data_IF_901657030806
#
_entry.id   IF_901657030806
#
_cell.length_a   1.000
_cell.length_b   1.000
_cell.length_c   1.000
_cell.angle_alpha   90.00
_cell.angle_beta   90.00
_cell.angle_gamma   90.00
#
_symmetry.space_group_name_H-M   'P 1'
#
loop_
_entity.id
_entity.type
_entity.pdbx_description
1 polymer ?
#
# COMPACT_ATOMS: atom_id res chain seq x y z
N UNK A 1 -1.37 17.09 -3.93
CA UNK A 1 -0.52 17.07 -5.76
C UNK A 1 -0.65 18.51 -5.92
N UNK A 2 0.53 18.42 -6.71
CA UNK A 2 1.04 19.48 -7.27
C UNK A 2 -0.47 19.92 -8.83
N UNK A 3 -0.45 21.98 -8.47
CA UNK A 3 0.02 22.74 -8.22
C UNK A 3 -0.45 23.02 -6.75
N UNK A 4 -1.14 22.55 -6.13
CA UNK A 4 -2.01 23.39 -4.49
C UNK A 4 -2.31 24.35 -4.78
N UNK A 5 -3.08 25.31 -5.57
CA UNK A 5 -3.07 26.49 -5.66
C UNK A 5 -4.13 26.73 -4.04
N UNK A 6 -4.82 26.01 -3.27
CA UNK A 6 -5.44 26.28 -2.01
C UNK A 6 -4.37 26.22 -0.90
N UNK A 7 -3.29 26.01 -1.09
CA UNK A 7 -2.61 25.28 0.12
C UNK A 7 -2.60 24.61 1.32
N UNK A 8 -3.43 23.63 0.65
CA UNK A 8 -4.07 22.61 1.31
C UNK A 8 -2.56 21.73 2.16
N UNK A 9 -2.83 21.31 3.35
CA UNK A 9 -1.81 20.75 3.71
C UNK A 9 -2.75 19.83 4.83
N UNK A 10 -1.54 18.80 5.56
CA UNK A 10 -1.87 17.65 6.38
C UNK A 10 -2.18 18.46 7.97
N UNK A 11 -2.63 17.55 8.80
CA UNK A 11 -3.21 18.30 9.98
C UNK A 11 -2.00 18.31 10.58
N UNK A 12 -1.07 17.36 10.26
CA UNK A 12 0.11 17.42 11.28
C UNK A 12 1.07 18.50 11.01
N UNK A 13 1.07 18.84 9.60
CA UNK A 13 1.91 20.16 9.43
C UNK A 13 0.91 21.47 9.60
N UNK A 14 -0.05 21.47 9.55
CA UNK A 14 -0.58 22.47 10.37
C UNK A 14 -0.11 22.95 11.94
N UNK A 15 -0.92 21.63 12.45
CA UNK A 15 -0.29 21.99 14.28
C UNK A 15 0.94 22.00 14.43
N UNK A 16 2.14 21.50 13.53
CA UNK A 16 3.72 21.63 13.93
C UNK A 16 3.82 23.19 13.41
N UNK A 17 2.98 24.08 12.51
CA UNK A 17 3.19 25.44 12.30
C UNK A 17 2.47 26.60 13.54
N UNK A 18 1.76 25.93 14.36
CA UNK A 18 0.96 26.49 15.44
C UNK A 18 2.02 25.82 16.47
N UNK A 19 2.61 25.17 16.98
CA UNK A 19 3.48 24.98 17.85
C UNK A 19 2.87 23.80 18.90
N UNK A 20 1.64 23.37 18.35
CA UNK A 20 0.63 22.25 19.09
C UNK A 20 0.98 20.88 19.21
N UNK A 21 1.38 20.54 20.20
CA UNK A 21 1.65 18.86 20.62
C UNK A 21 0.96 18.04 20.41
N UNK A 22 -0.36 18.26 20.34
CA UNK A 22 -1.61 17.25 20.53
C UNK A 22 -1.09 16.40 20.15
N UNK A 23 -0.90 15.05 20.63
CA UNK A 23 -0.85 13.91 19.64
C UNK A 23 -2.05 13.42 18.12
N UNK A 24 -1.18 12.82 17.39
CA UNK A 24 -2.20 12.87 16.22
C UNK A 24 -1.62 10.77 15.58
N UNK A 25 -2.84 10.60 15.40
CA UNK A 25 -3.21 9.26 14.58
C UNK A 25 -3.79 9.59 13.59
N UNK A 26 -3.10 8.72 12.58
CA UNK A 26 -3.03 9.13 11.19
C UNK A 26 -3.64 7.33 10.28
N UNK A 27 -5.32 7.65 10.20
CA UNK A 27 -5.57 6.57 9.53
C UNK A 27 -5.89 6.93 7.74
N UNK A 28 -4.61 6.67 6.74
CA UNK A 28 -4.84 7.10 5.79
C UNK A 28 -5.03 6.13 4.54
N UNK A 29 -5.93 6.80 3.55
CA UNK A 29 -6.61 6.02 2.63
C UNK A 29 -7.29 6.86 2.22
N UNK A 30 -7.91 6.77 0.10
CA UNK A 30 -8.33 7.83 -0.20
C UNK A 30 -9.64 6.67 -1.35
N UNK A 31 -10.44 6.46 -0.43
CA UNK A 31 -10.75 6.58 1.32
C UNK A 31 -10.15 5.51 2.32
N UNK A 32 -9.94 5.80 3.60
CA UNK A 32 -9.38 5.08 4.76
C UNK A 32 -10.74 3.55 4.19
N UNK A 33 -10.00 2.25 5.10
CA UNK A 33 -11.04 1.89 5.29
C UNK A 33 -11.77 1.33 6.43
N UNK A 34 -13.67 1.57 6.19
CA UNK A 34 -14.41 1.49 7.19
C UNK A 34 -13.97 0.94 8.46
N UNK A 35 -13.27 -0.73 8.48
CA UNK A 35 -12.63 -0.94 9.85
C UNK A 35 -11.14 -0.80 10.43
N UNK A 36 -10.84 0.25 9.58
CA UNK A 36 -9.21 0.65 9.88
C UNK A 36 -9.83 2.03 10.64
N UNK A 37 -10.65 3.11 10.02
CA UNK A 37 -11.16 3.99 11.40
C UNK A 37 -12.23 3.53 12.19
N UNK A 38 -13.14 2.60 12.21
CA UNK A 38 -13.76 1.99 13.25
C UNK A 38 -12.66 1.29 14.59
N UNK A 39 -12.67 0.56 13.80
CA UNK A 39 -11.50 -0.41 14.58
C UNK A 39 -10.06 0.84 15.24
N UNK A 40 -9.91 1.91 15.19
CA UNK A 40 -8.58 2.74 15.76
C UNK A 40 -9.65 3.05 16.67
N UNK A 41 -10.57 3.85 16.55
CA UNK A 41 -11.78 4.47 17.50
C UNK A 41 -12.53 3.86 18.56
N UNK A 42 -12.69 2.48 18.45
CA UNK A 42 -12.84 1.39 19.17
C UNK A 42 -11.79 0.86 20.06
N UNK A 43 -10.36 0.96 19.65
CA UNK A 43 -9.32 0.68 20.59
C UNK A 43 -8.96 1.79 21.42
N UNK A 44 -9.25 3.11 21.02
CA UNK A 44 -8.88 4.59 21.60
C UNK A 44 -10.16 4.37 22.96
N UNK A 45 -11.21 4.10 22.75
CA UNK A 45 -12.35 4.03 23.90
C UNK A 45 -12.11 2.58 24.45
N UNK A 46 -11.41 1.53 24.03
CA UNK A 46 -11.29 0.82 25.05
C UNK A 46 -10.20 0.89 25.71
N UNK A 47 -9.18 1.57 24.81
CA UNK A 47 -7.23 0.89 26.03
C UNK A 47 -6.74 2.26 26.12
N UNK A 48 -7.79 3.59 25.79
CA UNK A 48 -6.79 4.71 25.78
C UNK A 48 -6.20 5.19 24.38
N UNK A 49 -5.55 6.10 23.68
CA UNK A 49 -4.79 6.48 23.40
C UNK A 49 -3.55 5.53 22.43
N UNK A 50 -3.46 5.34 21.41
CA UNK A 50 -1.79 3.96 21.09
C UNK A 50 -0.75 5.18 21.59
N UNK A 51 0.63 3.59 22.09
CA UNK A 51 1.36 3.71 22.24
C UNK A 51 2.48 4.24 21.31
N UNK A 52 3.70 4.90 21.27
CA UNK A 52 4.51 4.86 19.82
C UNK A 52 4.90 3.54 19.50
N UNK A 53 4.62 2.47 20.69
CA UNK A 53 5.37 1.11 19.37
C UNK A 53 4.12 0.56 19.04
N UNK A 54 2.56 1.37 18.78
CA UNK A 54 1.70 0.61 18.41
C UNK A 54 1.42 1.46 16.71
N UNK A 55 2.46 2.66 16.56
CA UNK A 55 2.49 3.15 15.30
C UNK A 55 3.33 3.14 14.72
N UNK A 56 3.38 2.85 13.20
CA UNK A 56 4.48 3.43 12.32
C UNK A 56 5.43 5.36 12.35
N UNK A 57 6.05 5.57 11.66
CA UNK A 57 6.92 6.87 11.41
C UNK A 57 6.13 8.03 10.93
N UNK A 58 4.63 6.98 10.13
CA UNK A 58 4.20 8.04 9.42
C UNK A 58 2.40 8.19 10.68
N UNK A 59 2.76 7.43 11.79
CA UNK A 59 1.68 7.57 12.91
C UNK A 59 0.73 7.17 12.53
N UNK A 60 0.81 6.18 12.19
CA UNK A 60 -0.64 5.12 11.65
C UNK A 60 -0.42 3.74 12.66
N UNK A 61 -1.36 3.70 12.82
CA UNK A 61 -1.74 1.89 13.68
C UNK A 61 -0.70 0.98 12.82
N UNK A 62 -0.23 0.07 13.55
CA UNK A 62 0.46 -0.66 13.15
C UNK A 62 -0.85 -2.40 12.22
N UNK A 63 -1.22 -2.69 13.62
CA UNK A 63 -2.37 -3.22 13.26
C UNK A 63 -2.77 -3.35 11.93
N UNK A 64 -2.93 -2.29 11.02
CA UNK A 64 -3.44 -2.31 9.47
C UNK A 64 -2.29 -1.76 9.05
N UNK A 65 -1.27 -1.27 9.36
CA UNK A 65 -0.14 -0.35 8.27
C UNK A 65 1.21 -0.91 8.74
N UNK A 66 0.79 -2.07 9.16
CA UNK A 66 2.64 -2.98 9.65
C UNK A 66 2.97 -3.83 8.38
N UNK A 67 2.18 -4.17 7.38
CA UNK A 67 3.17 -4.75 6.53
C UNK A 67 2.77 -4.17 5.02
N UNK A 68 3.42 -4.56 3.86
CA UNK A 68 2.73 -4.05 2.26
C UNK A 68 2.16 -4.93 2.11
N UNK A 69 1.61 -4.44 1.31
CA UNK A 69 0.37 -5.50 0.04
C UNK A 69 1.03 -6.55 -0.61
N UNK A 70 2.07 -5.94 -0.77
CA UNK A 70 2.69 -7.13 -1.69
C UNK A 70 3.38 -8.23 -0.80
N UNK A 71 3.30 -8.47 0.41
CA UNK A 71 3.77 -9.40 1.30
C UNK A 71 2.45 -10.47 1.76
N UNK A 72 1.55 -9.74 1.34
CA UNK A 72 0.10 -10.84 1.96
C UNK A 72 -0.72 -10.48 0.13
N UNK A 73 -0.45 -10.44 -1.34
CA UNK A 73 -1.08 -10.44 -2.08
C UNK A 73 -0.94 -11.77 -3.17
N UNK A 74 -2.13 -12.31 -3.04
CA UNK A 74 -2.23 -13.82 -4.04
C UNK A 74 -1.35 -13.90 -5.33
N UNK A 75 -1.20 -12.64 -6.14
CA UNK A 75 -0.32 -12.63 -7.27
C UNK A 75 1.38 -12.62 -6.39
N UNK A 76 1.58 -12.79 -5.83
CA UNK A 76 2.96 -12.92 -5.21
C UNK A 76 3.82 -13.75 -5.31
N UNK A 77 3.08 -14.98 -5.75
CA UNK A 77 3.71 -16.44 -6.59
C UNK A 77 4.16 -15.79 -8.15
N UNK A 78 3.15 -15.68 -8.90
CA UNK A 78 3.39 -14.98 -10.16
C UNK A 78 4.32 -13.58 -10.80
N UNK A 79 4.42 -12.74 -9.55
CA UNK A 79 5.54 -11.78 -9.01
C UNK A 79 6.97 -12.61 -8.87
N UNK A 80 6.82 -13.45 -8.60
CA UNK A 80 8.40 -14.05 -7.57
C UNK A 80 8.67 -14.96 -9.04
N UNK A 81 8.02 -15.66 -9.93
CA UNK A 81 8.15 -16.64 -11.25
C UNK A 81 7.86 -15.40 -12.43
N UNK A 82 7.99 -14.19 -12.30
CA UNK A 82 8.31 -13.47 -13.49
C UNK A 82 6.43 -13.54 -14.64
N UNK A 83 5.84 -14.12 -13.91
CA UNK A 83 4.16 -14.30 -14.85
C UNK A 83 3.33 -12.74 -14.42
N UNK A 84 4.15 -11.65 -15.40
CA UNK A 84 3.03 -10.34 -15.40
C UNK A 84 1.85 -10.31 -16.59
N UNK A 85 1.03 -9.46 -16.15
CA UNK A 85 -0.30 -9.07 -17.19
C UNK A 85 0.43 -7.82 -18.06
N UNK A 86 0.29 -8.66 -19.37
CA UNK A 86 0.40 -7.31 -20.30
C UNK A 86 -1.07 -6.15 -20.58
N UNK A 87 -2.15 -7.26 -20.48
CA UNK A 87 -3.33 -6.23 -20.21
C UNK A 87 -4.13 -6.61 -19.35
N UNK A 88 -4.86 -5.04 -18.85
CA UNK A 88 -6.27 -5.70 -17.73
C UNK A 88 -7.04 -6.48 -18.30
N UNK A 89 -6.93 -7.36 -17.09
CA UNK A 89 -8.40 -8.72 -17.49
C UNK A 89 -7.10 -9.62 -17.80
N UNK A 90 -6.13 -9.76 -18.20
CA UNK A 90 -5.24 -11.03 -18.31
C UNK A 90 -5.02 -11.62 -16.62
N UNK A 91 -4.21 -12.81 -16.73
CA UNK A 91 -4.14 -13.60 -15.43
C UNK A 91 -2.33 -13.18 -14.98
N UNK A 92 -2.43 -12.75 -14.13
CA UNK A 92 -0.61 -12.62 -13.49
C UNK A 92 -0.72 -11.28 -12.70
N UNK A 93 0.54 -11.05 -12.30
CA UNK A 93 0.42 -9.90 -12.12
C UNK A 93 0.76 -8.68 -12.09
N UNK A 94 0.06 -8.06 -11.93
CA UNK A 94 -0.51 -6.39 -12.22
C UNK A 94 1.14 -5.62 -12.17
N UNK A 95 1.71 -5.73 -12.23
CA UNK A 95 3.15 -4.90 -11.33
C UNK A 95 3.74 -4.64 -12.91
N UNK A 96 4.03 -4.86 -13.86
CA UNK A 96 4.38 -4.30 -15.61
C UNK A 96 3.16 -3.05 -15.71
N UNK A 97 2.11 -3.60 -14.95
CA UNK A 97 0.83 -2.89 -15.29
C UNK A 97 0.48 -1.48 -14.08
N UNK A 98 1.75 -1.57 -13.16
CA UNK A 98 2.08 -0.04 -12.61
C UNK A 98 1.37 -0.05 -11.20
N UNK A 99 1.18 -1.73 -10.65
CA UNK A 99 1.30 -1.84 -8.88
C UNK A 99 1.79 -1.72 -8.43
N UNK A 100 1.27 -0.47 -7.41
CA UNK A 100 2.18 0.18 -6.41
C UNK A 100 2.47 -0.56 -5.05
N UNK A 101 1.91 -1.88 -4.78
CA UNK A 101 1.71 -2.63 -3.79
C UNK A 101 2.96 -3.25 -2.86
N UNK A 102 4.66 -2.98 -3.69
CA UNK A 102 5.34 -3.29 -3.17
C UNK A 102 5.81 -1.95 -2.65
N UNK A 103 5.37 -0.97 -2.85
CA UNK A 103 5.81 0.37 -1.53
C UNK A 103 4.52 1.00 -0.49
N UNK A 104 3.35 0.07 -0.83
CA UNK A 104 2.21 0.35 0.11
C UNK A 104 2.02 -0.39 1.01
N UNK A 105 1.68 0.21 2.23
CA UNK A 105 1.01 -0.20 3.45
C UNK A 105 -0.11 -0.36 3.68
N UNK A 106 -0.88 -0.87 3.96
CA UNK A 106 -1.93 -1.79 4.05
C UNK A 106 -2.59 -3.05 4.07
N UNK A 107 -3.79 -3.83 4.59
CA UNK A 107 -3.63 -5.25 5.15
C UNK A 107 -5.26 -5.38 4.31
N UNK A 108 -4.88 -4.30 2.72
CA UNK A 108 -6.28 -4.53 1.68
C UNK A 108 -6.29 -6.20 1.41
N UNK A 109 -5.14 -7.09 0.86
CA UNK A 109 -5.07 -8.06 0.56
C UNK A 109 -5.97 -9.01 1.49
N UNK A 110 -5.54 -9.05 2.57
CA UNK A 110 -6.11 -9.56 4.25
C UNK A 110 -7.89 -9.51 4.50
N UNK A 111 -8.10 -8.25 4.58
CA UNK A 111 -9.35 -7.64 5.28
C UNK A 111 -10.33 -7.77 3.96
N UNK A 112 -9.67 -7.20 2.67
CA UNK A 112 -10.55 -6.82 1.47
C UNK A 112 -11.31 -5.63 2.19
N UNK A 113 -12.54 -5.40 1.09
CA UNK A 113 -13.39 -3.83 1.08
C UNK A 113 -14.85 -4.51 1.14
N UNK A 114 -15.77 -3.78 2.15
CA UNK A 114 -17.73 -4.14 1.80
C UNK A 114 -17.27 -5.69 2.64
N UNK A 115 -17.06 -5.85 3.39
CA UNK A 115 -17.68 -6.91 4.32
C UNK A 115 -16.76 -7.88 3.82
N UNK A 116 -15.44 -7.94 3.56
CA UNK A 116 -14.62 -9.12 2.89
C UNK A 116 -15.03 -9.20 1.27
N UNK A 117 -15.89 -8.30 0.85
CA UNK A 117 -15.90 -8.74 -0.58
C UNK A 117 -14.69 -9.05 -1.46
N UNK A 118 -14.36 -7.75 -1.61
CA UNK A 118 -13.29 -8.02 -2.76
C UNK A 118 -11.95 -6.56 -2.44
N UNK A 119 -10.81 -5.77 -2.96
CA UNK A 119 -9.74 -5.44 -2.99
C UNK A 119 -9.74 -4.95 -4.57
N UNK A 120 -8.79 -3.69 -4.81
CA UNK A 120 -8.32 -3.20 -5.98
C UNK A 120 -7.51 -3.77 -6.76
N UNK A 121 -6.64 -4.98 -6.32
CA UNK A 121 -6.02 -5.95 -6.97
C UNK A 121 -6.65 -7.29 -7.49
N UNK A 122 -7.59 -7.41 -6.40
CA UNK A 122 -8.37 -8.94 -6.46
C UNK A 122 -9.52 -8.19 -7.96
N UNK A 123 -9.72 -7.03 -7.70
CA UNK A 123 -10.68 -6.32 -9.04
C UNK A 123 -10.12 -6.30 -10.32
N UNK A 124 -8.90 -6.60 -10.64
CA UNK A 124 -7.94 -6.47 -11.89
C UNK A 124 -7.07 -4.98 -11.85
N UNK A 125 -7.37 -4.44 -10.86
CA UNK A 125 -7.01 -2.70 -10.74
C UNK A 125 -5.51 -3.01 -9.81
N UNK A 126 -4.58 -2.27 -10.55
CA UNK A 126 -3.03 -1.54 -9.98
C UNK A 126 -3.71 -1.02 -8.85
N UNK A 127 -2.89 -1.71 -7.55
CA UNK A 127 -2.69 -0.68 -6.12
C UNK A 127 -1.95 0.57 -6.73
N UNK A 128 -2.43 2.17 -6.25
CA UNK A 128 -2.09 3.24 -6.47
C UNK A 128 -1.14 3.94 -5.60
N UNK A 129 -1.01 3.20 -4.34
CA UNK A 129 -0.50 3.47 -3.13
C UNK A 129 -0.86 4.47 -2.29
N UNK A 130 -2.12 4.59 -2.71
CA UNK A 130 -3.38 5.50 -1.42
C UNK A 130 -3.27 6.07 -0.14
N UNK A 131 -2.36 4.62 0.34
CA UNK A 131 -1.99 5.05 1.61
C UNK A 131 -0.67 5.67 2.23
N UNK A 132 0.23 6.06 1.33
CA UNK A 132 0.91 6.30 1.30
C UNK A 132 1.34 7.90 1.11
N UNK A 133 2.60 8.47 2.08
CA UNK A 133 2.25 10.36 1.97
C UNK A 133 2.48 10.74 0.52
N UNK A 134 3.93 9.76 -0.39
CA UNK A 134 3.72 9.98 -1.43
C UNK A 134 2.95 9.99 -2.73
N UNK A 135 1.34 9.87 -2.08
CA UNK A 135 0.50 9.66 -3.11
C UNK A 135 -0.18 11.02 -3.56
N UNK A 136 -0.77 11.44 -4.62
CA UNK A 136 -0.19 11.00 -6.15
C UNK A 136 1.18 10.81 -6.51
N UNK A 137 1.72 12.38 -6.27
CA UNK A 137 2.66 12.90 -7.12
C UNK A 137 3.84 12.35 -7.39
N UNK A 138 4.36 11.58 -5.99
CA UNK A 138 5.86 10.73 -6.36
C UNK A 138 5.33 9.34 -6.78
N UNK A 139 4.25 8.81 -6.94
CA UNK A 139 3.78 7.50 -7.36
C UNK A 139 3.20 7.54 -8.93
N UNK A 140 2.89 8.60 -9.35
CA UNK A 140 2.71 9.14 -10.46
C UNK A 140 3.72 8.87 -11.56
N UNK A 141 3.43 8.28 -12.65
CA UNK A 141 2.07 7.82 -13.18
C UNK A 141 2.19 6.72 -12.54
N UNK A 142 0.70 6.08 -12.53
CA UNK A 142 -0.15 4.83 -11.69
C UNK A 142 0.16 3.78 -12.51
N UNK A 143 0.13 4.03 -13.80
CA UNK A 143 -0.43 2.89 -14.74
C UNK A 143 1.76 2.46 -15.30
N UNK A 144 2.67 2.66 -14.86
CA UNK A 144 3.64 2.25 -14.97
C UNK A 144 4.80 1.33 -13.85
N UNK A 145 5.68 0.56 -14.27
CA UNK A 145 5.91 0.19 -13.16
C UNK A 145 7.11 0.55 -12.15
N UNK A 146 7.32 0.54 -11.20
CA UNK A 146 8.75 0.60 -10.33
C UNK A 146 9.48 0.40 -10.90
N UNK A 147 10.89 1.14 -10.97
CA UNK A 147 11.90 1.09 -11.84
C UNK A 147 13.14 0.79 -10.86
N UNK A 148 12.68 0.52 -9.29
CA UNK A 148 13.69 0.26 -8.42
C UNK A 148 13.35 -0.94 -7.69
N UNK A 149 12.36 -1.93 -8.23
CA UNK A 149 12.20 -3.14 -7.74
C UNK A 149 13.19 -4.43 -8.77
N UNK A 150 13.97 -4.73 -7.29
CA UNK A 150 14.49 -6.27 -8.13
C UNK A 150 13.78 -7.12 -8.37
N UNK A 151 13.77 -8.06 -9.46
CA UNK A 151 13.14 -8.85 -9.47
C UNK A 151 13.22 -10.13 -8.94
N UNK A 152 12.62 -11.51 -8.32
CA UNK A 152 13.33 -12.76 -7.36
C UNK A 152 13.96 -13.21 -9.04
N UNK A 153 14.71 -13.78 -8.84
CA UNK A 153 15.80 -14.83 -9.33
C UNK A 153 15.81 -16.22 -9.16
N UNK A 154 13.87 -16.64 -8.66
CA UNK A 154 13.51 -17.83 -8.69
C UNK A 154 13.87 -19.52 -9.43
N UNK A 155 14.70 -20.07 -9.27
CA UNK A 155 14.90 -21.44 -10.09
C UNK A 155 16.58 -21.28 -11.09
N UNK A 156 17.01 -20.21 -10.79
CA UNK A 156 17.98 -19.47 -11.84
C UNK A 156 19.34 -20.83 -11.89
N UNK A 157 19.54 -22.12 -10.83
CA UNK A 157 19.95 -22.87 -10.76
C UNK A 157 19.71 -24.02 -11.64
N UNK A 158 18.56 -23.92 -12.39
CA UNK A 158 18.18 -24.64 -13.33
C UNK A 158 17.95 -24.74 -14.97
N UNK A 159 18.75 -23.22 -15.29
CA UNK A 159 18.58 -22.34 -16.23
C UNK A 159 20.01 -22.97 -16.97
N UNK A 160 21.29 -22.99 -15.93
CA UNK A 160 22.47 -23.17 -16.76
C UNK A 160 22.28 -25.17 -16.98
N UNK A 161 21.99 -24.97 -18.50
CA UNK A 161 22.26 -26.39 -19.01
C UNK A 161 20.69 -26.91 -19.76
N UNK A 162 19.62 -25.95 -19.82
CA UNK A 162 18.69 -26.07 -20.59
C UNK A 162 18.51 -25.59 -22.02
N UNK A 163 19.83 -24.59 -22.23
CA UNK A 163 20.23 -24.61 -23.80
C UNK A 163 20.96 -25.01 -24.72
N UNK A 164 20.89 -26.34 -23.90
CA UNK A 164 21.97 -27.35 -24.96
C UNK A 164 21.08 -28.52 -25.57
N UNK A 165 19.60 -28.58 -25.62
CA UNK A 165 19.00 -29.53 -26.02
C UNK A 165 18.23 -28.78 -27.55
#
# INVERSE_FOLDING_TARGET
AAPNPTECQSVKQFLDTKDITTPIVNIPGCPPHPDWFVGTVAGILLNGLPKTEDLDDNLRPLAFYGKLIHENCPNRAHFDEGKFAKKFGDEGCLYELGCKGPITYADCPLRRWNDGANWVIGAGAPCNGCTQPEFPDQISPFYEKLVDVELPKIGACWLTGKEEK
#
